data_IF_793620524515
#
_entry.id   IF_793620524515
#
_cell.length_a   1.000
_cell.length_b   1.000
_cell.length_c   1.000
_cell.angle_alpha   90.00
_cell.angle_beta   90.00
_cell.angle_gamma   90.00
#
_symmetry.space_group_name_H-M   'P 1'
#
loop_
_entity.id
_entity.type
_entity.pdbx_description
1 polymer ?
#
# COMPACT_ATOMS: atom_id res chain seq x y z
N UNK A 1 41.22 1.67 6.29
CA UNK A 1 40.40 2.44 5.53
C UNK A 1 39.42 2.69 5.05
N UNK A 2 38.69 2.04 4.22
CA UNK A 2 37.45 1.34 3.78
C UNK A 2 36.28 0.90 4.65
N UNK A 3 36.72 0.18 5.71
CA UNK A 3 36.19 -0.05 6.90
C UNK A 3 35.27 0.86 8.12
N UNK A 4 36.41 2.26 8.21
CA UNK A 4 36.15 3.22 9.33
C UNK A 4 34.97 4.17 8.29
N UNK A 5 35.10 4.08 7.11
CA UNK A 5 34.23 4.89 6.12
C UNK A 5 32.91 4.23 6.01
N UNK A 6 32.78 3.45 6.07
CA UNK A 6 31.64 2.27 5.80
C UNK A 6 30.87 2.44 7.34
N UNK A 7 31.23 2.52 8.73
CA UNK A 7 31.35 2.72 10.05
C UNK A 7 30.97 3.86 10.07
N UNK A 8 31.51 4.78 9.87
CA UNK A 8 30.99 6.20 9.90
C UNK A 8 29.13 6.55 9.22
N UNK A 9 29.40 6.15 7.95
CA UNK A 9 28.33 6.40 7.40
C UNK A 9 27.08 5.01 8.12
N UNK A 10 27.45 4.15 8.43
CA UNK A 10 25.93 3.10 9.37
C UNK A 10 25.80 3.86 10.41
N UNK A 11 27.00 4.50 11.19
CA UNK A 11 26.22 5.94 12.28
C UNK A 11 25.12 6.95 11.64
N UNK A 12 25.65 7.82 10.71
CA UNK A 12 24.72 8.83 10.24
C UNK A 12 23.57 8.06 9.75
N UNK A 13 23.24 7.17 8.88
CA UNK A 13 22.15 6.27 8.39
C UNK A 13 21.43 6.16 9.49
N UNK A 14 21.71 5.30 10.66
CA UNK A 14 21.16 5.00 12.44
C UNK A 14 20.76 6.33 12.56
N UNK A 15 21.43 7.23 12.59
CA UNK A 15 20.60 8.41 13.25
C UNK A 15 19.64 9.36 12.82
N UNK A 16 20.35 9.27 11.67
CA UNK A 16 18.73 9.51 10.72
C UNK A 16 17.58 9.26 10.42
N UNK A 17 17.34 7.25 10.83
CA UNK A 17 16.50 6.36 11.23
C UNK A 17 15.93 6.46 12.76
N UNK A 18 16.82 6.52 13.87
CA UNK A 18 16.22 7.07 15.02
C UNK A 18 15.57 8.52 14.80
N UNK A 19 15.99 8.92 14.34
CA UNK A 19 15.04 10.57 14.72
C UNK A 19 13.88 10.40 13.53
N UNK A 20 13.88 10.00 12.23
CA UNK A 20 12.65 9.64 11.82
C UNK A 20 11.71 8.38 13.02
N UNK A 21 12.07 7.68 13.65
CA UNK A 21 11.58 6.62 14.48
C UNK A 21 11.14 7.36 15.39
N UNK A 22 11.49 8.15 16.19
CA UNK A 22 11.06 9.25 17.13
C UNK A 22 10.18 9.91 16.80
N UNK A 23 10.39 10.53 15.76
CA UNK A 23 8.99 11.25 15.03
C UNK A 23 7.70 10.28 14.85
N UNK A 24 7.82 9.28 14.46
CA UNK A 24 6.75 8.46 13.62
C UNK A 24 6.31 7.63 15.56
N UNK A 25 7.21 7.66 16.30
CA UNK A 25 6.47 7.42 17.63
C UNK A 25 5.66 8.11 18.38
N UNK A 26 6.36 9.39 18.47
CA UNK A 26 5.63 10.36 19.34
C UNK A 26 5.47 11.95 19.29
N UNK A 27 5.04 12.11 18.10
CA UNK A 27 4.73 12.88 17.06
C UNK A 27 3.32 12.77 16.00
N UNK A 28 2.51 13.37 16.62
CA UNK A 28 0.93 12.99 16.28
C UNK A 28 1.19 14.10 14.48
N UNK A 29 0.55 13.50 13.71
CA UNK A 29 0.41 14.42 12.29
C UNK A 29 1.74 13.93 11.72
N UNK A 30 3.08 13.91 12.59
CA UNK A 30 4.22 14.11 11.63
C UNK A 30 4.38 12.90 11.63
N UNK A 31 4.08 11.37 12.28
CA UNK A 31 4.10 10.20 12.05
C UNK A 31 4.32 9.85 10.47
N UNK A 32 2.66 10.63 10.04
CA UNK A 32 2.19 9.58 8.47
C UNK A 32 3.63 9.70 7.52
N UNK A 33 3.97 11.40 7.79
CA UNK A 33 5.28 12.06 6.80
C UNK A 33 6.44 11.28 7.14
N UNK A 34 6.61 10.66 8.36
CA UNK A 34 8.17 9.93 9.39
C UNK A 34 8.18 8.61 8.13
N UNK A 35 7.13 8.27 8.43
CA UNK A 35 6.53 6.60 7.49
C UNK A 35 6.89 6.55 6.53
N UNK A 36 6.43 7.29 5.57
CA UNK A 36 7.28 7.19 3.93
C UNK A 36 8.79 7.37 4.08
N UNK A 37 9.40 7.70 4.59
CA UNK A 37 11.18 7.77 4.41
C UNK A 37 11.43 6.75 5.91
N UNK A 38 11.16 6.21 6.69
CA UNK A 38 11.77 5.09 7.54
C UNK A 38 12.66 4.45 7.18
N UNK A 39 12.26 3.67 5.23
CA UNK A 39 12.68 2.83 4.80
C UNK A 39 14.15 3.53 3.97
N UNK A 40 14.08 4.97 4.08
CA UNK A 40 15.26 5.43 3.21
C UNK A 40 16.75 5.47 3.91
N UNK A 41 16.93 5.27 4.86
CA UNK A 41 18.50 5.11 5.23
C UNK A 41 18.81 3.65 5.22
N UNK A 42 17.91 2.89 5.15
CA UNK A 42 18.71 1.31 4.94
C UNK A 42 18.56 1.30 3.15
N UNK A 43 17.84 2.34 2.10
CA UNK A 43 17.81 2.29 1.05
C UNK A 43 19.12 2.77 0.40
N UNK A 44 19.33 3.92 1.24
CA UNK A 44 20.70 4.73 0.63
C UNK A 44 21.88 4.18 1.21
N UNK A 45 21.95 3.29 2.61
CA UNK A 45 22.94 2.85 2.93
C UNK A 45 23.11 1.47 2.08
N UNK A 46 22.69 0.37 1.91
CA UNK A 46 22.22 -0.81 1.23
C UNK A 46 22.47 -0.34 -0.25
N UNK A 47 22.58 0.46 -0.49
CA UNK A 47 22.90 1.27 -2.50
C UNK A 47 24.27 1.22 -2.39
N UNK A 48 25.33 1.89 -1.36
CA UNK A 48 26.44 2.34 -1.59
C UNK A 48 26.97 0.91 -0.88
N UNK A 49 26.50 -0.23 0.06
CA UNK A 49 27.69 -0.89 0.55
C UNK A 49 27.16 -2.46 0.29
N UNK A 50 26.21 -2.21 -0.16
CA UNK A 50 25.44 -3.44 -0.29
C UNK A 50 24.57 -4.44 0.72
N UNK A 51 24.12 -5.73 0.88
CA UNK A 51 22.95 -6.29 1.52
C UNK A 51 23.59 -6.15 2.86
N UNK A 52 24.46 -7.28 3.26
CA UNK A 52 25.18 -7.64 4.12
C UNK A 52 25.67 -6.88 5.21
N UNK A 53 26.02 -5.16 4.89
CA UNK A 53 25.95 -4.30 5.88
C UNK A 53 24.80 -4.10 6.04
N UNK A 54 23.82 -3.87 5.48
CA UNK A 54 22.04 -2.87 5.22
C UNK A 54 21.70 -3.85 6.38
N UNK A 55 21.81 -5.03 6.84
CA UNK A 55 21.26 -6.54 7.60
C UNK A 55 21.86 -6.05 8.93
N UNK A 56 23.08 -5.91 9.09
CA UNK A 56 23.87 -5.15 10.45
C UNK A 56 23.22 -4.39 10.81
N UNK A 57 23.27 -2.89 9.86
CA UNK A 57 22.08 -1.44 9.91
C UNK A 57 20.93 -1.99 10.66
N UNK A 58 20.32 -2.81 10.30
CA UNK A 58 18.63 -3.16 10.79
C UNK A 58 19.29 -3.68 12.06
N UNK A 59 19.81 -4.85 11.80
CA UNK A 59 19.88 -5.83 13.71
C UNK A 59 20.73 -4.21 14.25
N UNK A 60 21.21 -3.39 14.77
CA UNK A 60 21.59 -2.46 15.34
C UNK A 60 20.44 -1.38 15.42
N UNK A 61 19.64 -1.06 14.60
CA UNK A 61 18.18 -0.29 14.51
C UNK A 61 17.40 -0.74 15.50
N UNK A 62 17.05 -2.37 15.23
CA UNK A 62 16.60 -2.80 16.11
C UNK A 62 16.53 -2.69 18.30
N UNK A 63 18.15 -3.35 18.15
CA UNK A 63 18.48 -3.11 19.42
C UNK A 63 18.35 -1.30 19.66
N UNK A 64 18.62 -0.69 19.00
CA UNK A 64 18.36 0.93 19.94
C UNK A 64 16.88 1.55 19.54
N UNK A 65 16.33 0.59 18.49
CA UNK A 65 14.59 1.24 18.72
C UNK A 65 13.94 -0.05 19.86
N UNK A 66 14.60 -0.66 20.36
CA UNK A 66 13.84 -1.61 21.46
C UNK A 66 13.96 -0.94 23.01
N UNK A 67 15.20 0.03 23.35
CA UNK A 67 15.63 0.64 23.77
C UNK A 67 14.66 1.99 24.02
N UNK A 68 14.44 2.17 22.99
CA UNK A 68 13.61 3.80 23.18
C UNK A 68 11.88 3.50 23.13
N UNK A 69 11.56 2.80 22.00
CA UNK A 69 10.25 2.30 21.75
C UNK A 69 9.54 1.07 22.62
N UNK A 70 8.23 0.72 22.42
CA UNK A 70 7.86 -0.50 23.08
C UNK A 70 7.74 -1.26 22.07
N UNK A 71 7.83 -2.90 22.66
CA UNK A 71 7.85 -3.83 21.65
C UNK A 71 6.94 -4.11 21.04
N UNK A 72 5.74 -3.37 21.01
CA UNK A 72 5.19 -3.20 19.81
C UNK A 72 5.58 -2.58 18.70
N UNK A 73 6.61 -1.55 18.70
CA UNK A 73 7.12 -0.39 17.90
C UNK A 73 8.07 -1.30 16.61
N UNK A 74 8.75 -2.92 16.73
CA UNK A 74 9.50 -3.45 16.49
C UNK A 74 9.17 -3.85 15.14
N UNK A 75 7.88 -4.50 14.83
CA UNK A 75 7.22 -5.02 14.09
C UNK A 75 7.58 -3.91 12.67
N UNK A 76 7.33 -2.31 13.13
CA UNK A 76 7.95 -1.43 12.43
C UNK A 76 9.03 -1.38 11.50
N UNK A 77 9.98 -1.39 12.69
CA UNK A 77 11.23 -1.62 12.08
C UNK A 77 11.88 -2.21 11.50
N UNK A 78 11.52 -3.66 11.57
CA UNK A 78 11.22 -5.11 11.19
C UNK A 78 10.97 -4.59 9.32
N UNK A 79 9.52 -4.21 9.23
CA UNK A 79 9.26 -4.04 8.05
C UNK A 79 9.78 -2.63 7.60
N UNK A 80 9.73 -1.54 7.50
CA UNK A 80 10.41 -0.61 7.00
C UNK A 80 11.93 -1.23 6.82
N UNK A 81 12.86 -1.33 7.54
CA UNK A 81 14.11 -1.93 7.47
C UNK A 81 14.31 -3.29 6.65
N UNK A 82 13.97 -4.11 6.38
CA UNK A 82 13.67 -4.94 5.58
C UNK A 82 13.72 -4.15 3.58
N UNK A 83 12.14 -4.03 4.12
CA UNK A 83 11.60 -3.21 2.93
C UNK A 83 12.83 -2.07 2.11
N UNK A 84 13.60 -1.54 3.49
CA UNK A 84 14.27 -0.50 2.75
C UNK A 84 15.46 -1.49 1.92
N UNK A 85 16.23 -2.32 2.47
CA UNK A 85 17.07 -3.09 2.18
C UNK A 85 16.95 -3.64 0.59
N UNK A 86 15.81 -4.11 0.39
CA UNK A 86 15.47 -5.07 -1.02
C UNK A 86 15.29 -4.00 -1.99
N UNK A 87 14.52 -3.12 -1.72
CA UNK A 87 14.35 -1.77 -2.47
C UNK A 87 15.90 -1.22 -2.98
N UNK A 88 16.17 -1.05 -1.58
CA UNK A 88 18.13 -0.43 -2.10
C UNK A 88 18.60 -1.38 -2.97
N UNK A 89 18.74 -2.84 -2.77
CA UNK A 89 19.88 -3.75 -3.68
C UNK A 89 18.90 -3.66 -4.78
N UNK A 90 17.74 -3.53 -5.31
CA UNK A 90 17.06 -3.41 -6.65
C UNK A 90 17.13 -2.14 -7.29
N UNK A 91 17.36 -0.99 -6.80
CA UNK A 91 18.01 -0.21 -7.21
C UNK A 91 19.74 0.21 -7.30
N UNK A 92 20.31 -0.75 -6.67
CA UNK A 92 22.24 -1.01 -6.64
C UNK A 92 21.99 -2.00 -8.03
N UNK A 93 21.02 -2.75 -8.32
CA UNK A 93 20.87 -3.79 -9.68
C UNK A 93 20.70 -2.80 -10.79
N UNK A 94 19.84 -1.78 -10.74
CA UNK A 94 19.37 -1.10 -11.67
C UNK A 94 18.35 -1.85 -12.56
N UNK A 95 17.42 -2.23 -12.14
CA UNK A 95 16.52 -3.22 -12.35
C UNK A 95 15.17 -2.44 -12.75
N UNK A 96 14.46 -2.96 -13.63
CA UNK A 96 13.51 -2.23 -13.96
C UNK A 96 12.74 -1.99 -12.88
N UNK A 97 11.56 -0.44 -12.94
CA UNK A 97 10.92 -0.33 -12.34
C UNK A 97 9.58 -1.29 -11.34
N UNK A 98 8.92 -1.77 -12.54
CA UNK A 98 7.80 -2.92 -12.34
C UNK A 98 8.47 -3.90 -11.78
N UNK A 99 9.73 -4.17 -11.89
CA UNK A 99 10.43 -5.69 -11.02
C UNK A 99 10.70 -4.97 -9.53
N UNK A 100 10.86 -3.65 -9.67
CA UNK A 100 11.15 -3.06 -7.94
C UNK A 100 10.27 -2.84 -7.36
N UNK A 101 8.64 -2.37 -7.88
CA UNK A 101 7.56 -2.08 -7.20
C UNK A 101 7.19 -3.50 -7.12
N UNK A 102 7.01 -4.73 -8.10
CA UNK A 102 6.40 -6.21 -7.47
C UNK A 102 7.02 -6.58 -6.21
N UNK A 103 8.81 -6.48 -6.44
CA UNK A 103 9.20 -7.06 -5.45
C UNK A 103 9.39 -6.44 -4.12
N UNK A 104 8.90 -4.93 -4.24
CA UNK A 104 8.99 -3.99 -2.91
C UNK A 104 7.58 -4.45 -2.41
N UNK A 105 6.43 -4.46 -3.26
CA UNK A 105 5.45 -5.20 -2.52
C UNK A 105 4.89 -6.16 -2.37
N UNK A 106 5.78 -7.24 -2.63
CA UNK A 106 6.16 -8.77 -1.92
C UNK A 106 6.42 -8.49 -0.32
N UNK A 107 7.54 -7.88 -0.20
CA UNK A 107 8.38 -7.24 0.84
C UNK A 107 7.34 -7.44 1.80
N UNK A 108 6.86 -6.00 1.95
CA UNK A 108 5.71 -5.40 2.83
C UNK A 108 4.77 -6.11 2.76
N UNK A 109 3.92 -7.12 2.16
CA UNK A 109 3.34 -8.11 2.01
C UNK A 109 3.54 -8.94 3.04
N UNK A 110 4.60 -9.70 2.83
CA UNK A 110 5.27 -10.37 3.78
C UNK A 110 5.26 -10.00 4.87
N UNK A 111 5.94 -8.64 5.10
CA UNK A 111 5.79 -8.24 6.44
C UNK A 111 4.90 -7.74 7.35
N UNK A 112 3.62 -7.26 6.30
CA UNK A 112 2.27 -6.84 6.95
C UNK A 112 1.42 -8.30 7.92
N UNK A 113 1.90 -9.13 6.38
CA UNK A 113 1.49 -10.65 7.28
C UNK A 113 2.07 -11.24 8.36
N UNK A 114 3.45 -11.41 8.53
CA UNK A 114 4.17 -11.22 9.87
C UNK A 114 4.14 -10.63 10.91
N UNK A 115 3.89 -9.22 10.76
CA UNK A 115 3.30 -8.59 11.67
C UNK A 115 1.79 -8.67 12.26
N UNK A 116 0.90 -8.93 11.70
CA UNK A 116 -0.54 -9.63 12.07
C UNK A 116 -0.33 -10.82 12.61
N UNK A 117 0.89 -11.69 12.26
CA UNK A 117 0.67 -13.12 12.63
C UNK A 117 1.62 -12.89 14.08
N UNK A 118 2.14 -11.79 14.42
CA UNK A 118 3.06 -11.57 15.55
C UNK A 118 2.27 -10.89 16.37
N UNK A 119 1.69 -10.22 16.04
CA UNK A 119 0.01 -9.58 16.88
C UNK A 119 -0.94 -10.11 17.66
N UNK A 120 -1.09 -11.15 16.87
CA UNK A 120 -2.11 -12.23 17.09
C UNK A 120 -1.53 -13.23 18.22
N UNK A 121 -0.71 -14.12 17.37
CA UNK A 121 -0.11 -15.11 18.72
C UNK A 121 1.20 -14.04 19.60
N UNK A 122 1.69 -13.55 19.45
CA UNK A 122 2.90 -12.61 21.00
C UNK A 122 1.88 -11.61 21.52
N UNK A 123 0.99 -11.00 21.20
CA UNK A 123 0.97 -10.05 22.20
C UNK A 123 -0.73 -9.67 22.44
N UNK A 124 -1.10 -11.12 21.49
CA UNK A 124 -2.95 -11.73 21.97
C UNK A 124 -4.00 -10.63 21.46
N UNK A 125 -3.27 -9.82 20.00
CA UNK A 125 -4.03 -9.06 19.76
C UNK A 125 -4.66 -8.82 18.02
N UNK A 126 -5.85 -9.48 18.20
CA UNK A 126 -6.68 -9.64 17.28
C UNK A 126 -6.97 -8.20 16.22
N UNK A 127 -6.33 -7.40 15.78
CA UNK A 127 -6.83 -6.13 15.87
C UNK A 127 -7.96 -6.09 14.48
N UNK A 128 -8.20 -6.89 13.80
CA UNK A 128 -9.46 -7.28 12.87
C UNK A 128 -10.54 -8.19 13.54
N UNK A 129 -10.46 -8.94 14.22
CA UNK A 129 -11.40 -9.10 15.32
C UNK A 129 -11.30 -8.33 16.15
N UNK A 130 -10.91 -7.79 16.72
CA UNK A 130 -11.45 -6.18 17.52
C UNK A 130 -12.35 -5.34 16.47
N UNK A 131 -11.85 -4.84 15.16
CA UNK A 131 -12.59 -4.19 14.31
C UNK A 131 -13.83 -4.73 14.60
N UNK A 132 -13.87 -5.95 14.15
CA UNK A 132 -15.48 -6.42 13.59
C UNK A 132 -16.01 -6.22 14.65
N UNK A 133 -15.47 -6.72 15.77
CA UNK A 133 -16.26 -6.84 17.02
C UNK A 133 -16.83 -5.21 17.04
N UNK A 134 -16.17 -4.19 17.49
CA UNK A 134 -16.32 -2.78 17.72
C UNK A 134 -17.50 -2.39 16.32
N UNK A 135 -17.22 -2.66 15.22
CA UNK A 135 -18.58 -2.49 14.13
C UNK A 135 -20.07 -3.11 14.84
N UNK A 136 -19.89 -4.58 15.06
CA UNK A 136 -20.78 -5.03 15.46
C UNK A 136 -21.34 -4.43 16.66
N UNK A 137 -20.58 -4.01 18.33
CA UNK A 137 -21.53 -3.13 18.65
C UNK A 137 -21.83 -2.25 18.79
N UNK A 138 -21.26 -1.26 17.46
CA UNK A 138 -21.65 -0.29 17.23
C UNK A 138 -23.16 -0.01 16.28
N UNK A 139 -23.16 -0.90 15.69
CA UNK A 139 -24.33 -1.42 15.10
C UNK A 139 -25.23 -1.52 15.81
N UNK A 140 -25.34 -2.58 16.68
CA UNK A 140 -26.00 -3.02 17.54
C UNK A 140 -26.66 -1.47 18.76
N UNK A 141 -25.43 -0.84 19.17
CA UNK A 141 -25.64 0.31 19.98
C UNK A 141 -26.77 1.15 19.46
N UNK A 142 -26.45 1.77 17.91
CA UNK A 142 -27.54 2.57 17.19
C UNK A 142 -28.98 1.23 16.81
N UNK A 143 -28.73 0.31 16.75
CA UNK A 143 -30.51 -0.54 16.87
C UNK A 143 -31.07 -0.32 18.19
N UNK A 144 -30.55 0.24 19.51
CA UNK A 144 -31.12 0.29 20.58
C UNK A 144 -31.37 1.94 20.79
N UNK A 145 -30.94 2.52 20.02
CA UNK A 145 -31.32 3.90 20.07
C UNK A 145 -32.65 3.94 19.02
N UNK A 146 -32.63 3.15 17.99
CA UNK A 146 -33.94 3.18 17.14
C UNK A 146 -35.05 2.87 18.24
N UNK A 147 -34.74 1.59 18.76
CA UNK A 147 -35.75 0.74 19.76
C UNK A 147 -36.26 1.58 20.81
N UNK A 148 -35.42 2.90 21.52
CA UNK A 148 -35.85 3.89 22.47
C UNK A 148 -36.42 4.72 21.59
N UNK A 149 -36.69 4.72 20.35
CA UNK A 149 -37.92 5.87 19.76
C UNK A 149 -38.58 5.14 19.16
N UNK A 150 -38.83 4.42 19.83
CA UNK A 150 -40.25 3.39 19.26
C UNK A 150 -40.71 2.97 17.84
N UNK A 151 -39.19 2.64 17.33
CA UNK A 151 -38.94 2.25 15.89
C UNK A 151 -38.65 0.96 15.91
N UNK A 152 -39.38 -0.12 15.59
CA UNK A 152 -38.38 -1.56 15.48
C UNK A 152 -37.89 -1.50 14.22
N UNK A 153 -36.20 -1.99 14.40
CA UNK A 153 -35.02 -2.21 13.20
C UNK A 153 -35.68 -3.05 12.34
N UNK A 154 -35.42 -2.67 11.20
CA UNK A 154 -36.00 -4.10 10.09
C UNK A 154 -34.65 -5.17 10.51
N UNK A 155 -35.24 -6.43 10.56
CA UNK A 155 -34.49 -7.35 10.11
C UNK A 155 -33.31 -7.33 9.05
N UNK A 156 -34.72 -7.28 7.75
CA UNK A 156 -33.69 -7.10 6.54
C UNK A 156 -31.98 -6.14 7.20
N UNK A 157 -32.09 -5.22 8.09
CA UNK A 157 -31.41 -4.21 8.11
C UNK A 157 -29.90 -5.18 8.74
N UNK A 158 -30.19 -6.08 9.92
CA UNK A 158 -29.69 -6.91 10.74
C UNK A 158 -28.60 -7.96 9.11
N UNK A 159 -29.61 -8.54 8.41
CA UNK A 159 -29.31 -9.29 7.60
C UNK A 159 -28.28 -8.75 6.65
N UNK A 160 -28.44 -7.76 5.61
CA UNK A 160 -27.59 -6.79 5.13
C UNK A 160 -26.25 -6.04 5.96
N UNK A 161 -26.45 -6.03 7.53
CA UNK A 161 -25.04 -5.92 8.52
C UNK A 161 -24.42 -7.14 8.39
N UNK A 162 -24.90 -8.35 8.41
CA UNK A 162 -24.00 -9.29 8.89
C UNK A 162 -23.31 -9.84 7.55
N UNK A 163 -24.13 -9.73 6.34
CA UNK A 163 -23.58 -10.35 5.34
C UNK A 163 -22.53 -9.18 4.93
N UNK A 164 -21.79 -7.89 5.25
CA UNK A 164 -20.86 -6.97 5.08
C UNK A 164 -19.80 -7.39 5.49
N UNK A 165 -19.95 -7.65 7.27
CA UNK A 165 -18.93 -8.57 7.76
C UNK A 165 -18.36 -9.38 7.45
N UNK A 166 -19.45 -10.33 6.59
CA UNK A 166 -18.96 -11.84 6.27
C UNK A 166 -17.68 -11.24 4.77
N UNK A 167 -19.02 -10.14 4.27
CA UNK A 167 -17.90 -9.67 3.32
C UNK A 167 -16.56 -8.91 3.49
N UNK A 168 -16.53 -8.03 4.66
CA UNK A 168 -15.25 -7.45 4.76
C UNK A 168 -14.14 -8.41 5.49
N UNK A 169 -14.74 -9.78 6.14
CA UNK A 169 -13.62 -10.71 6.07
C UNK A 169 -13.29 -11.41 4.43
N UNK A 170 -14.18 -11.64 3.91
CA UNK A 170 -13.45 -12.67 2.45
C UNK A 170 -12.74 -11.44 2.14
N UNK A 171 -12.65 -9.99 2.10
CA UNK A 171 -11.72 -9.05 1.38
C UNK A 171 -10.64 -8.77 2.17
N UNK A 172 -10.52 -8.89 3.13
CA UNK A 172 -8.98 -8.71 4.11
C UNK A 172 -7.99 -9.61 3.16
N UNK A 173 -7.34 -10.02 2.71
CA UNK A 173 -6.42 -10.65 1.72
C UNK A 173 -5.96 -9.71 0.57
N UNK A 174 -7.23 -9.15 0.37
CA UNK A 174 -7.01 -7.94 -0.44
C UNK A 174 -6.54 -6.35 0.11
N UNK A 175 -7.23 -6.21 1.36
CA UNK A 175 -6.82 -4.84 1.98
C UNK A 175 -5.08 -4.74 2.46
N UNK A 176 -4.78 -5.91 2.57
CA UNK A 176 -3.37 -6.67 3.03
C UNK A 176 -2.33 -6.20 1.44
N UNK A 177 -2.58 -6.88 0.10
CA UNK A 177 -2.29 -6.42 -1.14
C UNK A 177 -2.25 -5.28 -1.45
N UNK A 178 -3.07 -4.61 -1.36
CA UNK A 178 -3.47 -2.99 -1.78
C UNK A 178 -2.34 -2.36 -0.18
N UNK A 179 -2.72 -2.44 0.64
CA UNK A 179 -1.92 -1.73 1.77
C UNK A 179 -0.49 -1.86 1.60
N UNK A 180 0.25 -3.27 1.03
CA UNK A 180 1.40 -3.23 0.76
C UNK A 180 2.05 -2.49 -0.50
N UNK A 181 1.28 -2.65 -1.96
CA UNK A 181 1.18 -1.80 -2.89
C UNK A 181 1.29 -0.55 -2.50
N UNK A 182 0.64 0.21 -1.36
CA UNK A 182 0.60 1.65 -1.36
C UNK A 182 1.87 2.02 -0.54
N UNK A 183 1.89 1.14 0.14
CA UNK A 183 3.28 1.18 0.79
C UNK A 183 4.40 1.07 0.25
N UNK A 184 4.80 0.12 -1.19
CA UNK A 184 5.70 0.23 -1.73
C UNK A 184 5.84 1.27 -2.74
N UNK A 185 4.59 1.37 -3.46
CA UNK A 185 4.66 2.96 -4.21
C UNK A 185 5.47 4.17 -3.22
N UNK A 186 4.57 4.30 -2.46
CA UNK A 186 4.87 5.54 -1.47
C UNK A 186 5.82 5.97 -1.12
N UNK A 187 6.67 4.42 -0.90
CA UNK A 187 8.26 4.47 -0.03
C UNK A 187 8.81 4.80 -1.19
N UNK A 188 8.80 4.48 -2.57
CA UNK A 188 9.65 4.08 -3.49
C UNK A 188 9.42 5.95 -3.96
N UNK A 189 8.09 6.36 -4.24
CA UNK A 189 8.32 7.97 -4.48
C UNK A 189 9.00 8.49 -3.55
N UNK A 190 8.51 8.51 -2.35
CA UNK A 190 9.11 9.09 -1.65
C UNK A 190 10.78 9.29 -1.50
N UNK A 191 11.51 8.41 -1.67
CA UNK A 191 12.78 7.79 -1.94
C UNK A 191 13.28 9.01 -3.14
N UNK A 192 12.92 8.61 -4.15
CA UNK A 192 13.09 9.01 -5.46
C UNK A 192 13.71 10.41 -5.62
N UNK A 193 13.25 11.65 -4.72
CA UNK A 193 13.69 13.26 -4.56
C UNK A 193 15.24 13.12 -3.99
N UNK A 194 15.14 12.34 -3.18
CA UNK A 194 16.66 12.06 -2.02
C UNK A 194 17.48 11.46 -3.03
N UNK A 195 17.43 10.43 -2.94
CA UNK A 195 18.28 9.73 -4.43
C UNK A 195 18.87 10.21 -6.02
N UNK A 196 17.60 11.18 -5.72
CA UNK A 196 18.35 12.19 -7.27
C UNK A 196 19.43 13.23 -6.59
N UNK A 197 19.12 14.02 -5.53
CA UNK A 197 19.96 14.47 -4.76
C UNK A 197 21.18 13.98 -4.28
N UNK A 198 21.09 12.72 -3.81
CA UNK A 198 22.57 11.80 -3.68
C UNK A 198 23.12 11.52 -5.01
N UNK A 199 22.71 11.74 -6.12
CA UNK A 199 23.52 11.64 -7.49
C UNK A 199 23.01 9.96 -7.47
N UNK A 200 22.48 8.73 -6.89
CA UNK A 200 22.56 7.81 -6.68
C UNK A 200 21.66 7.57 -8.39
N UNK A 201 22.28 6.11 -8.61
CA UNK A 201 21.65 5.87 -10.24
C UNK A 201 20.12 4.57 -9.87
N UNK A 202 19.52 5.25 -10.22
CA UNK A 202 17.46 5.34 -9.81
C UNK A 202 16.89 4.86 -10.98
N UNK A 203 17.58 4.85 -12.24
CA UNK A 203 16.97 4.71 -13.66
C UNK A 203 15.45 6.09 -13.44
N UNK A 204 14.73 5.71 -14.92
CA UNK A 204 13.90 6.46 -15.20
C UNK A 204 12.49 6.43 -14.50
N UNK A 205 11.95 7.02 -13.48
CA UNK A 205 10.53 6.97 -13.11
C UNK A 205 9.49 7.74 -13.66
N UNK A 206 9.04 7.35 -14.31
CA UNK A 206 7.56 8.76 -14.82
C UNK A 206 6.71 9.06 -13.96
N UNK A 207 6.08 10.26 -14.00
CA UNK A 207 5.36 11.34 -13.32
C UNK A 207 3.97 9.64 -13.68
N UNK A 208 3.02 10.19 -12.76
CA UNK A 208 1.46 9.42 -12.08
C UNK A 208 1.47 9.32 -13.02
N UNK A 209 0.88 10.10 -14.02
CA UNK A 209 0.32 10.66 -15.95
C UNK A 209 0.98 9.47 -16.67
N UNK A 210 2.50 9.36 -16.76
CA UNK A 210 2.43 8.17 -18.04
C UNK A 210 2.67 7.01 -16.88
N UNK A 211 2.34 6.48 -15.83
CA UNK A 211 2.25 5.29 -15.14
C UNK A 211 1.17 4.22 -16.37
N UNK A 212 1.52 3.18 -16.80
CA UNK A 212 0.89 2.24 -17.76
C UNK A 212 1.60 0.75 -17.34
N UNK A 213 0.10 0.10 -16.94
CA UNK A 213 0.22 -1.37 -16.68
C UNK A 213 0.72 -2.08 -17.42
N UNK A 214 1.58 -3.71 -17.24
CA UNK A 214 1.32 -4.17 -18.26
C UNK A 214 0.32 -4.51 -18.65
N UNK A 215 0.23 -4.89 -20.32
CA UNK A 215 -1.19 -5.17 -20.80
C UNK A 215 -1.56 -6.77 -20.33
N UNK A 216 -0.73 -7.77 -20.14
CA UNK A 216 -1.58 -9.21 -19.53
C UNK A 216 -2.25 -9.12 -18.30
N UNK A 217 -2.77 -7.98 -17.82
CA UNK A 217 -3.36 -7.81 -16.93
C UNK A 217 -4.93 -7.51 -17.22
N UNK A 218 -5.18 -7.04 -18.41
CA UNK A 218 -5.94 -7.23 -18.88
C UNK A 218 -6.83 -8.53 -19.09
N UNK A 219 -6.19 -9.36 -19.43
CA UNK A 219 -6.42 -11.19 -19.70
C UNK A 219 -6.98 -11.62 -18.27
N UNK A 220 -5.86 -11.50 -17.60
CA UNK A 220 -5.99 -11.53 -15.92
C UNK A 220 -7.46 -11.02 -15.28
N UNK A 221 -7.93 -9.80 -15.66
CA UNK A 221 -9.35 -9.18 -15.42
C UNK A 221 -10.03 -9.73 -16.01
N UNK A 222 -10.37 -9.95 -17.19
CA UNK A 222 -11.40 -10.74 -17.75
C UNK A 222 -11.70 -11.74 -16.83
N UNK A 223 -10.68 -12.75 -16.67
CA UNK A 223 -10.67 -13.59 -16.28
C UNK A 223 -11.41 -14.37 -15.36
N UNK A 224 -10.74 -13.10 -14.31
CA UNK A 224 -11.48 -13.02 -12.81
C UNK A 224 -13.20 -12.47 -12.78
N UNK A 225 -13.05 -11.65 -13.94
CA UNK A 225 -14.50 -10.79 -13.84
C UNK A 225 -15.40 -11.92 -14.63
N UNK A 226 -14.99 -12.71 -15.26
CA UNK A 226 -16.14 -14.07 -15.83
C UNK A 226 -15.94 -15.14 -14.54
N UNK A 227 -15.09 -15.43 -14.10
CA UNK A 227 -15.34 -16.32 -12.67
C UNK A 227 -16.30 -15.72 -11.86
N UNK A 228 -16.54 -14.36 -11.38
CA UNK A 228 -17.33 -13.88 -10.84
C UNK A 228 -18.76 -13.83 -10.82
N UNK A 229 -19.11 -14.42 -12.20
CA UNK A 229 -20.48 -14.77 -13.05
C UNK A 229 -20.75 -16.26 -12.06
N UNK A 230 -19.56 -16.80 -11.98
CA UNK A 230 -20.17 -18.42 -11.78
C UNK A 230 -20.64 -18.77 -10.09
N UNK A 231 -21.51 -19.61 -9.72
CA UNK A 231 -22.25 -19.59 -8.30
C UNK A 231 -20.89 -20.35 -7.59
N UNK A 232 -19.86 -18.99 -7.08
CA UNK A 232 -19.05 -20.09 -6.55
C UNK A 232 -19.32 -20.53 -4.90
N UNK A 233 -18.94 -21.06 -4.51
CA UNK A 233 -19.57 -21.57 -3.14
C UNK A 233 -18.74 -20.32 -1.93
N UNK A 234 -19.45 -19.93 -0.98
CA UNK A 234 -19.08 -18.74 -0.17
C UNK A 234 -18.21 -19.56 0.61
N UNK A 235 -17.18 -18.78 1.11
CA UNK A 235 -16.07 -18.97 1.65
C UNK A 235 -14.84 -19.97 1.51
N UNK A 236 -15.67 -20.76 -0.20
CA UNK A 236 -14.38 -21.60 -0.63
C UNK A 236 -13.47 -20.66 -0.78
N UNK A 237 -12.51 -21.72 -0.87
CA UNK A 237 -10.97 -20.94 -1.48
C UNK A 237 -10.59 -20.53 -2.87
N UNK A 238 -11.65 -21.15 -3.66
CA UNK A 238 -11.45 -20.36 -5.05
C UNK A 238 -12.70 -18.80 -4.87
N UNK A 239 -13.46 -18.87 -4.06
CA UNK A 239 -14.69 -17.66 -4.18
C UNK A 239 -13.79 -16.85 -3.10
N UNK A 240 -13.02 -16.85 -2.45
CA UNK A 240 -11.82 -15.92 -1.59
C UNK A 240 -10.77 -15.44 -3.09
N UNK A 241 -10.39 -16.84 -3.43
CA UNK A 241 -9.20 -16.22 -4.22
C UNK A 241 -9.93 -15.72 -5.40
N UNK A 242 -11.19 -15.33 -6.44
CA UNK A 242 -11.44 -14.39 -7.35
C UNK A 242 -12.11 -13.18 -6.66
N UNK A 243 -12.64 -13.16 -5.50
CA UNK A 243 -13.16 -12.04 -4.83
C UNK A 243 -11.66 -10.93 -4.30
N UNK A 244 -10.68 -11.37 -4.39
CA UNK A 244 -9.83 -10.73 -3.78
C UNK A 244 -8.73 -10.35 -5.36
N UNK A 245 -8.57 -11.01 -6.08
CA UNK A 245 -8.24 -10.88 -7.30
C UNK A 245 -9.09 -9.74 -7.75
N UNK A 246 -10.43 -9.84 -7.83
CA UNK A 246 -10.98 -8.92 -8.76
C UNK A 246 -10.77 -7.29 -8.12
N UNK A 247 -11.13 -7.23 -6.68
CA UNK A 247 -10.79 -5.85 -5.89
C UNK A 247 -9.36 -5.82 -6.41
N UNK A 248 -8.01 -6.55 -6.35
CA UNK A 248 -6.94 -5.62 -6.45
C UNK A 248 -6.79 -5.36 -8.36
N UNK A 249 -7.29 -6.23 -9.00
CA UNK A 249 -7.69 -5.59 -9.83
C UNK A 249 -7.82 -4.52 -10.54
N UNK A 250 -9.34 -4.53 -9.53
CA UNK A 250 -10.29 -3.06 -10.70
C UNK A 250 -9.15 -2.07 -9.40
N UNK A 251 -8.61 -1.95 -8.92
CA UNK A 251 -7.97 -1.08 -8.06
C UNK A 251 -6.68 -0.54 -8.92
N UNK A 252 -5.53 -1.95 -9.36
CA UNK A 252 -4.81 -1.12 -10.33
C UNK A 252 -5.48 -0.79 -11.66
N UNK A 253 -7.12 -1.08 -12.30
CA UNK A 253 -7.62 -0.37 -13.43
C UNK A 253 -8.00 0.96 -13.13
N UNK A 254 -8.42 1.25 -11.59
CA UNK A 254 -8.41 2.57 -11.45
C UNK A 254 -7.84 3.42 -10.88
N UNK A 255 -6.37 3.05 -10.89
CA UNK A 255 -4.97 3.93 -11.05
C UNK A 255 -4.76 4.05 -12.41
N UNK A 256 -4.99 3.17 -13.08
CA UNK A 256 -4.51 3.58 -15.06
C UNK A 256 -5.64 4.52 -15.63
N UNK A 257 -7.21 4.08 -14.84
CA UNK A 257 -8.00 5.46 -15.83
C UNK A 257 -7.74 6.34 -14.92
N UNK A 258 -7.19 6.52 -13.82
CA UNK A 258 -6.89 8.20 -13.12
C UNK A 258 -5.32 8.52 -13.81
N UNK A 259 -4.24 7.56 -13.98
CA UNK A 259 -3.40 8.12 -15.08
C UNK A 259 -3.66 8.70 -16.08
N UNK A 260 -4.72 7.87 -16.96
CA UNK A 260 -4.96 8.76 -18.36
C UNK A 260 -5.66 9.63 -18.05
N UNK A 261 -6.66 9.73 -17.14
CA UNK A 261 -7.14 11.03 -16.86
C UNK A 261 -5.93 12.24 -16.76
N UNK A 262 -5.47 12.06 -15.87
CA UNK A 262 -4.02 13.41 -16.61
C UNK A 262 -3.22 13.53 -17.10
N UNK A 263 -2.77 12.30 -18.11
CA UNK A 263 -2.59 12.08 -19.21
C UNK A 263 -3.54 13.11 -20.31
N UNK A 264 -4.42 13.30 -20.19
CA UNK A 264 -5.57 13.77 -21.10
C UNK A 264 -5.52 15.18 -20.55
N UNK A 265 -5.41 15.35 -19.37
CA UNK A 265 -5.72 16.92 -18.81
C UNK A 265 -4.06 17.56 -19.36
N UNK A 266 -3.34 17.03 -19.35
CA UNK A 266 -1.75 17.52 -19.82
C UNK A 266 -1.89 17.55 -21.56
N UNK A 267 -2.25 17.20 -21.81
CA UNK A 267 -2.59 16.95 -23.87
C UNK A 267 -3.66 18.39 -24.13
N UNK A 268 -4.59 18.34 -23.15
CA UNK A 268 -5.56 19.56 -23.41
C UNK A 268 -5.09 20.39 -22.84
N UNK A 269 -3.80 20.49 -22.36
CA UNK A 269 -3.24 22.06 -21.44
C UNK A 269 -4.75 22.49 -20.07
N UNK A 270 -5.67 21.62 -19.51
CA UNK A 270 -6.52 21.91 -18.17
C UNK A 270 -5.60 22.35 -17.49
N UNK A 271 -6.11 23.45 -16.47
CA UNK A 271 -5.47 23.56 -15.22
C UNK A 271 -5.37 22.14 -14.14
N UNK A 272 -4.04 22.15 -13.48
CA UNK A 272 -4.24 20.99 -12.72
C UNK A 272 -4.85 21.07 -11.41
N UNK A 273 -5.30 21.99 -11.51
CA UNK A 273 -6.63 22.25 -10.23
C UNK A 273 -8.09 21.31 -10.54
N UNK A 274 -8.47 21.95 -11.69
CA UNK A 274 -9.70 21.20 -12.14
C UNK A 274 -9.35 19.87 -12.10
N UNK A 275 -8.30 19.08 -12.63
CA UNK A 275 -8.28 17.56 -12.50
C UNK A 275 -8.26 16.80 -11.06
N UNK A 276 -7.53 17.72 -10.00
CA UNK A 276 -7.29 16.81 -8.46
C UNK A 276 -8.74 17.63 -7.72
N UNK A 277 -9.44 18.74 -8.60
CA UNK A 277 -10.90 18.39 -7.58
C UNK A 277 -11.91 17.70 -8.46
N UNK A 278 -11.80 17.49 -9.97
CA UNK A 278 -12.69 16.12 -10.31
C UNK A 278 -12.43 14.81 -10.04
N UNK A 279 -10.97 14.73 -9.55
CA UNK A 279 -10.61 13.17 -8.98
C UNK A 279 -11.04 13.09 -7.79
N UNK A 280 -10.94 14.40 -6.73
CA UNK A 280 -11.59 14.30 -5.49
C UNK A 280 -13.25 14.33 -5.50
N UNK A 281 -14.07 14.89 -6.19
CA UNK A 281 -15.24 14.93 -6.83
C UNK A 281 -15.65 13.35 -7.29
N UNK A 282 -15.00 12.33 -7.71
CA UNK A 282 -15.01 10.82 -7.94
C UNK A 282 -15.13 10.45 -6.79
N UNK A 283 -14.52 10.29 -5.85
CA UNK A 283 -14.82 9.78 -4.81
C UNK A 283 -15.99 10.04 -4.02
N UNK A 284 -16.48 11.09 -4.50
CA UNK A 284 -18.33 11.27 -3.16
C UNK A 284 -18.85 10.62 -4.38
N UNK A 285 -18.65 9.95 -5.54
CA UNK A 285 -19.88 9.74 -5.95
C UNK A 285 -19.16 7.89 -6.46
N UNK A 286 -19.44 6.53 -5.92
CA UNK A 286 -19.43 5.59 -6.17
C UNK A 286 -19.08 5.27 -7.53
N UNK A 287 -20.17 5.54 -8.28
CA UNK A 287 -20.37 5.35 -9.84
C UNK A 287 -19.47 5.62 -10.72
N UNK A 288 -18.77 6.83 -10.54
CA UNK A 288 -17.80 7.66 -11.31
C UNK A 288 -16.72 6.91 -11.42
N UNK A 289 -16.32 6.00 -10.27
CA UNK A 289 -14.66 5.10 -9.69
C UNK A 289 -15.41 3.75 -10.60
N UNK A 290 -15.96 3.36 -11.18
CA UNK A 290 -16.69 2.27 -12.15
C UNK A 290 -16.14 2.88 -13.51
N UNK A 291 -17.24 3.72 -14.05
CA UNK A 291 -16.62 4.91 -15.23
C UNK A 291 -15.24 5.06 -15.09
N UNK A 292 -13.91 5.21 -14.21
CA UNK A 292 -12.79 5.12 -14.16
C UNK A 292 -11.63 3.86 -14.48
N UNK A 293 -12.49 2.86 -13.68
CA UNK A 293 -11.90 1.41 -13.99
C UNK A 293 -12.05 1.27 -15.39
N UNK A 294 -13.18 1.73 -16.15
CA UNK A 294 -13.53 1.23 -17.32
C UNK A 294 -12.44 2.13 -18.44
N UNK A 295 -12.67 3.26 -18.11
CA UNK A 295 -11.48 4.43 -18.67
C UNK A 295 -10.21 3.50 -18.86
N UNK A 296 -10.03 2.95 -17.87
CA UNK A 296 -8.41 2.45 -17.27
C UNK A 296 -8.36 1.56 -18.31
N UNK A 297 -8.93 0.54 -18.36
CA UNK A 297 -9.27 -0.87 -19.32
C UNK A 297 -8.97 -0.79 -20.78
N UNK A 298 -10.06 0.41 -21.00
CA UNK A 298 -9.85 0.98 -22.83
C UNK A 298 -8.33 1.97 -23.02
N UNK A 299 -8.40 2.46 -21.94
CA UNK A 299 -7.01 3.00 -22.15
C UNK A 299 -5.69 1.84 -22.75
N UNK A 300 -5.60 0.50 -21.24
CA UNK A 300 -4.56 -0.15 -21.50
C UNK A 300 -4.80 -1.05 -22.96
N UNK A 301 -5.96 -0.97 -22.97
CA UNK A 301 -6.42 -2.42 -24.09
C UNK A 301 -6.23 -2.08 -25.72
N UNK A 302 -6.85 -0.57 -26.27
CA UNK A 302 -7.09 0.44 -27.33
C UNK A 302 -4.92 1.52 -27.98
N UNK A 303 -4.83 1.25 -26.65
CA UNK A 303 -3.81 2.05 -26.05
C UNK A 303 -3.69 3.72 -26.78
N UNK A 304 -4.93 4.17 -25.62
CA UNK A 304 -5.83 5.54 -26.35
C UNK A 304 -4.49 6.76 -26.03
N UNK A 305 -3.49 6.25 -25.30
CA UNK A 305 -2.37 7.82 -25.35
C UNK A 305 -1.97 7.76 -26.40
N UNK A 306 -1.76 6.84 -27.12
CA UNK A 306 -0.97 7.14 -28.88
C UNK A 306 -1.75 7.64 -29.29
N UNK A 307 -3.05 7.76 -29.33
CA UNK A 307 -4.18 8.43 -30.80
C UNK A 307 -4.93 9.61 -30.19
N UNK A 308 -4.05 10.30 -28.92
CA UNK A 308 -4.70 11.55 -28.43
C UNK A 308 -3.14 12.42 -28.82
N UNK A 309 -3.79 13.73 -29.64
CA UNK A 309 -2.50 14.43 -29.78
C UNK A 309 -2.90 15.68 -28.95
#
# INVERSE_FOLDING_TARGET
MKNTYVLTEAAIQLAIFIVLFLIFLYVPFLSVVALFFLSLPFIVFTMRHGYAPGFMLLAVALIVSSLIGSLLSLPVVLMFGTSGIVIGIMFAKKKNRYLILTVATLVFLVNIVLDYIISVKFFNLDIIAQTLSMLKESFHASMQIMKGMGQEPPKEMQDRFQQMLEFVQYIIPSVFVLSALAAAYLTIMASIPILKRLNMPIGTWPPFRHIMLPKPLLWYYLIILLATFFPLEKGSFVFIAVINLYYVLQLLFLIQGFSFLYYVAEQKKMARSIVVVGTLFCFFLPFLLYVIVILGIIDLGFELRKRIR
#
